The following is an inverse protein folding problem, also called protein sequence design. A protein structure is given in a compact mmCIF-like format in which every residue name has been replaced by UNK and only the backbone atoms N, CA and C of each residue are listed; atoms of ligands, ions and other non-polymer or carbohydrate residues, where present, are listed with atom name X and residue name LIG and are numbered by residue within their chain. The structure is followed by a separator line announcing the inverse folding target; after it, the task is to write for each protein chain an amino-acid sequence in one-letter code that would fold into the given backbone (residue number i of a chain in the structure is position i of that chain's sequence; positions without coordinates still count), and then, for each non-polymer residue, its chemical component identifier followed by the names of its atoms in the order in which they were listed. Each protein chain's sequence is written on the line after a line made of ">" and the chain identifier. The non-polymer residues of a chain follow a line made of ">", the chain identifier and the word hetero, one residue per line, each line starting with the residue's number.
data_IF_448706422103
#
_entry.id   IF_448706422103
#
_cell.length_a   1.000
_cell.length_b   1.000
_cell.length_c   1.000
_cell.angle_alpha   90.00
_cell.angle_beta   90.00
_cell.angle_gamma   90.00
#
_symmetry.space_group_name_H-M   'P 1'
#
loop_
_entity.id
_entity.type
_entity.pdbx_description
1 polymer ?
#
# COMPACT_ATOMS: atom_id res chain seq x y z
N UNK A 1 -4.18 -14.47 22.54
CA UNK A 1 -3.36 -13.53 21.85
C UNK A 1 -3.91 -12.71 21.03
N UNK A 2 -5.67 -12.26 21.24
CA UNK A 2 -6.19 -11.26 21.54
C UNK A 2 -6.37 -10.21 22.47
N UNK A 3 -6.00 -10.40 23.50
CA UNK A 3 -5.76 -9.57 24.87
C UNK A 3 -5.12 -8.03 24.79
N UNK A 4 -4.47 -7.95 23.49
CA UNK A 4 -3.49 -6.63 23.58
C UNK A 4 -4.20 -5.84 22.31
N UNK A 5 -5.50 -6.08 21.62
CA UNK A 5 -6.14 -5.64 20.36
C UNK A 5 -7.01 -4.45 20.88
N UNK A 6 -6.70 -3.12 20.30
CA UNK A 6 -7.53 -2.04 20.80
C UNK A 6 -8.54 -1.51 19.43
N UNK A 7 -9.62 -0.85 19.36
CA UNK A 7 -10.43 -0.75 18.14
C UNK A 7 -9.16 0.26 17.17
N UNK A 8 -9.26 -0.14 15.80
CA UNK A 8 -8.86 0.81 15.22
C UNK A 8 -9.09 1.88 15.17
N UNK A 9 -8.21 2.92 15.35
CA UNK A 9 -8.06 4.35 15.53
C UNK A 9 -8.93 4.91 14.34
N UNK A 10 -10.28 5.29 14.98
CA UNK A 10 -11.70 6.15 14.24
C UNK A 10 -10.77 7.59 13.49
N UNK A 11 -9.81 8.15 14.27
CA UNK A 11 -8.87 9.52 13.91
C UNK A 11 -8.29 9.48 12.62
N UNK A 12 -7.82 8.29 12.09
CA UNK A 12 -7.21 7.78 10.84
C UNK A 12 -7.86 6.75 9.96
N UNK A 13 -9.02 6.48 9.84
CA UNK A 13 -9.93 5.88 8.86
C UNK A 13 -9.93 7.42 7.88
N UNK A 14 -9.42 6.78 6.56
CA UNK A 14 -9.82 7.15 5.35
C UNK A 14 -11.19 6.71 4.62
N UNK A 15 -11.21 5.37 4.69
CA UNK A 15 -12.11 4.40 4.20
C UNK A 15 -12.08 3.33 4.61
N UNK A 16 -13.38 3.07 5.26
CA UNK A 16 -13.84 1.57 5.58
C UNK A 16 -13.83 0.48 7.15
N UNK A 17 -14.31 -0.38 6.44
CA UNK A 17 -14.21 -1.89 7.93
C UNK A 17 -14.64 -1.06 9.21
N UNK A 18 -15.93 -1.40 8.83
CA UNK A 18 -16.01 -1.75 10.80
C UNK A 18 -16.10 -2.36 11.10
N UNK A 19 -15.75 -2.25 12.87
CA UNK A 19 -14.69 -3.62 13.45
C UNK A 19 -13.89 -3.87 13.35
N UNK A 20 -12.83 -3.34 12.86
CA UNK A 20 -11.48 -3.39 12.39
C UNK A 20 -10.64 -2.85 14.11
N UNK A 21 -9.83 -3.62 14.34
CA UNK A 21 -8.55 -3.73 15.34
C UNK A 21 -6.93 -3.49 14.60
N UNK A 22 -6.63 -2.98 15.89
CA UNK A 22 -5.23 -3.16 16.13
C UNK A 22 -4.39 -3.22 17.07
N UNK A 23 -3.38 -4.33 16.92
CA UNK A 23 -1.99 -4.35 18.41
C UNK A 23 -1.99 -2.76 19.05
N UNK A 24 -1.87 -3.01 20.34
CA UNK A 24 -0.90 -2.06 21.32
C UNK A 24 -0.22 -1.06 20.58
N UNK A 25 1.01 -2.24 19.77
CA UNK A 25 2.20 -1.48 18.96
C UNK A 25 1.51 -0.71 17.70
N UNK A 26 0.35 -0.63 17.31
CA UNK A 26 -0.54 -0.53 15.98
C UNK A 26 0.36 -0.85 14.99
N UNK A 27 1.40 -1.98 15.28
CA UNK A 27 1.89 -3.00 14.20
C UNK A 27 0.99 -3.48 13.46
N UNK A 28 0.01 -4.38 14.10
CA UNK A 28 -0.95 -5.06 13.10
C UNK A 28 -2.00 -5.10 13.36
N UNK A 29 -2.69 -5.07 12.35
CA UNK A 29 -3.81 -4.52 11.86
C UNK A 29 -5.12 -5.96 11.67
N UNK A 30 -6.20 -5.95 11.99
CA UNK A 30 -6.89 -7.04 12.69
C UNK A 30 -8.06 -6.47 12.23
N UNK A 31 -8.46 -7.44 10.71
CA UNK A 31 -9.47 -6.87 9.75
C UNK A 31 -10.67 -8.10 9.39
N UNK A 32 -11.98 -7.99 10.17
CA UNK A 32 -12.95 -8.53 9.79
C UNK A 32 -12.96 -8.75 8.32
N UNK A 33 -13.00 -10.21 7.63
CA UNK A 33 -12.73 -10.53 6.30
C UNK A 33 -13.81 -11.33 6.09
N UNK A 34 -14.29 -11.02 4.66
CA UNK A 34 -15.27 -12.84 4.33
C UNK A 34 -14.06 -13.27 3.65
N UNK A 35 -14.35 -14.71 3.41
CA UNK A 35 -13.99 -16.00 3.09
C UNK A 35 -13.26 -15.22 1.70
N UNK A 36 -13.91 -14.81 0.73
CA UNK A 36 -13.08 -14.56 -0.65
C UNK A 36 -11.55 -13.69 -0.55
N UNK A 37 -11.89 -12.77 0.58
CA UNK A 37 -10.74 -11.74 1.24
C UNK A 37 -9.51 -13.03 1.62
N UNK A 38 -9.99 -13.55 2.31
CA UNK A 38 -8.90 -14.54 3.36
C UNK A 38 -8.47 -15.32 2.05
N UNK A 39 -9.24 -16.41 1.49
CA UNK A 39 -8.73 -16.84 0.02
C UNK A 39 -7.98 -16.31 -0.48
N UNK A 40 -7.93 -14.96 -1.07
CA UNK A 40 -7.12 -14.07 -1.97
C UNK A 40 -5.99 -14.16 -1.64
N UNK A 41 -6.06 -13.78 0.02
CA UNK A 41 -4.30 -13.02 0.34
C UNK A 41 -3.66 -14.90 0.62
N UNK A 42 -4.15 -15.56 1.24
CA UNK A 42 -3.60 -17.21 0.68
C UNK A 42 -3.30 -17.62 -0.43
N UNK A 43 -3.98 -17.55 -1.45
CA UNK A 43 -3.55 -17.85 -2.93
C UNK A 43 -2.35 -17.02 -3.50
N UNK A 44 -2.48 -15.44 -3.18
CA UNK A 44 -1.36 -14.61 -3.37
C UNK A 44 0.26 -14.69 -3.01
N UNK A 45 -0.14 -15.74 -1.61
CA UNK A 45 1.19 -16.47 -0.53
C UNK A 45 1.77 -17.62 -1.10
N UNK A 46 1.13 -17.92 -1.93
CA UNK A 46 1.59 -19.58 -2.74
C UNK A 46 1.67 -18.95 -3.97
N UNK A 47 1.14 -18.08 -4.50
CA UNK A 47 1.24 -18.58 -6.20
C UNK A 47 2.20 -17.16 -6.64
N UNK A 48 1.77 -16.33 -6.08
CA UNK A 48 1.94 -14.66 -6.53
C UNK A 48 2.76 -14.19 -5.93
N UNK A 49 4.42 -14.27 -5.60
CA UNK A 49 5.48 -13.14 -4.43
C UNK A 49 5.49 -12.13 -5.00
N UNK A 50 4.71 -11.63 -6.36
CA UNK A 50 5.10 -10.18 -6.98
C UNK A 50 3.90 -9.71 -6.47
N UNK A 51 2.57 -9.88 -6.42
CA UNK A 51 1.80 -9.64 -5.73
C UNK A 51 1.56 -9.53 -3.91
N UNK A 52 2.75 -10.27 -3.36
CA UNK A 52 3.23 -9.92 -2.22
C UNK A 52 4.13 -8.42 -1.79
N UNK A 53 4.67 -7.71 -2.87
CA UNK A 53 5.26 -6.78 -2.91
C UNK A 53 4.40 -5.34 -3.18
N UNK A 54 3.24 -6.11 -3.46
CA UNK A 54 2.31 -4.64 -3.80
C UNK A 54 1.13 -4.88 -3.00
N UNK A 55 0.94 -5.33 -1.73
CA UNK A 55 -0.11 -5.52 -0.50
C UNK A 55 0.08 -5.78 0.70
N UNK A 56 -0.61 -5.45 1.03
CA UNK A 56 -0.24 -5.15 3.41
C UNK A 56 0.43 -6.93 3.59
N UNK A 57 1.26 -7.06 4.66
CA UNK A 57 1.80 -8.16 4.61
C UNK A 57 1.00 -9.32 5.36
N UNK A 58 0.92 -10.15 5.19
CA UNK A 58 -0.10 -11.40 5.96
C UNK A 58 0.26 -12.37 6.38
N UNK A 59 0.08 -12.10 7.88
CA UNK A 59 0.19 -12.84 8.73
C UNK A 59 -0.13 -14.17 8.95
N UNK A 60 -1.74 -14.07 8.57
CA UNK A 60 -2.38 -15.43 8.78
C UNK A 60 -3.87 -15.06 9.15
N UNK A 61 -4.41 -15.61 9.32
CA UNK A 61 -6.05 -15.69 9.96
C UNK A 61 -5.88 -15.92 11.69
N UNK A 62 -7.27 -15.42 12.19
CA UNK A 62 -7.59 -15.78 13.49
C UNK A 62 -9.03 -15.96 13.60
N UNK A 63 -9.73 -16.94 14.29
CA UNK A 63 -11.13 -17.45 14.23
C UNK A 63 -11.14 -17.30 16.05
N UNK A 64 -12.73 -16.71 16.57
CA UNK A 64 -12.86 -16.39 17.45
C UNK A 64 -13.01 -17.31 18.39
N UNK A 65 -12.59 -18.69 18.20
CA UNK A 65 -13.48 -20.08 18.73
C UNK A 65 -11.95 -20.03 19.97
N UNK A 66 -10.92 -19.30 19.69
CA UNK A 66 -9.57 -19.25 20.66
C UNK A 66 -9.82 -18.29 21.97
N UNK A 67 -10.70 -17.77 21.93
CA UNK A 67 -11.00 -17.27 23.61
C UNK A 67 -11.85 -17.15 24.60
N UNK A 68 -12.60 -18.24 24.30
CA UNK A 68 -12.98 -19.20 25.35
C UNK A 68 -12.62 -20.55 26.12
N UNK A 69 -11.01 -20.63 26.19
CA UNK A 69 -10.87 -21.59 27.28
C UNK A 69 -10.09 -20.96 28.39
N UNK A 70 -10.29 -20.25 29.67
CA UNK A 70 -10.56 -19.90 30.07
C UNK A 70 -11.53 -19.15 31.33
N UNK A 71 -12.77 -19.36 31.12
CA UNK A 71 -13.56 -19.14 32.10
C UNK A 71 -14.78 -19.89 31.96
N UNK A 72 -14.74 -20.76 33.00
CA UNK A 72 -16.36 -22.18 33.57
C UNK A 72 -17.00 -21.31 33.84
N UNK A 73 -18.01 -21.67 33.90
CA UNK A 73 -19.44 -21.31 34.51
C UNK A 73 -20.12 -19.97 35.14
N UNK A 74 -20.96 -19.59 33.87
CA UNK A 74 -23.02 -19.46 34.30
C UNK A 74 -23.77 -18.97 33.70
N UNK A 75 -24.24 -19.78 33.84
CA UNK A 75 -25.96 -19.10 33.13
C UNK A 75 -26.99 -19.11 31.71
N UNK A 76 -27.90 -19.77 31.72
CA UNK A 76 -28.25 -20.51 30.46
C UNK A 76 -29.26 -19.45 29.64
N UNK A 77 -29.90 -19.40 28.99
CA UNK A 77 -31.18 -19.09 28.18
C UNK A 77 -31.56 -17.72 27.89
N UNK A 78 -31.13 -17.16 26.75
CA UNK A 78 -32.73 -16.83 25.76
C UNK A 78 -32.19 -16.61 24.09
N UNK A 79 -33.41 -17.21 23.21
CA UNK A 79 -33.90 -16.99 22.33
C UNK A 79 -33.01 -17.06 21.11
N UNK A 80 -33.86 -17.43 19.74
CA UNK A 80 -33.41 -18.10 19.01
C UNK A 80 -33.53 -16.86 17.87
N UNK A 81 -32.68 -16.23 16.79
CA UNK A 81 -32.79 -16.06 15.63
C UNK A 81 -31.81 -15.77 14.94
N UNK A 82 -31.82 -17.38 14.07
CA UNK A 82 -31.08 -17.96 13.20
C UNK A 82 -30.94 -16.65 12.00
N UNK A 83 -30.22 -15.91 11.95
CA UNK A 83 -29.29 -15.93 10.45
C UNK A 83 -27.91 -16.22 11.03
N UNK A 84 -27.68 -16.92 10.00
CA UNK A 84 -26.26 -17.73 9.99
C UNK A 84 -25.29 -16.80 10.08
N UNK A 85 -24.60 -16.92 11.43
CA UNK A 85 -23.74 -16.33 11.92
C UNK A 85 -22.68 -17.08 11.06
N UNK A 86 -21.76 -16.17 9.74
CA UNK A 86 -21.03 -16.35 9.39
C UNK A 86 -19.80 -16.35 10.52
N UNK A 87 -19.05 -17.65 10.46
CA UNK A 87 -17.66 -17.66 11.59
C UNK A 87 -16.83 -16.60 11.01
N UNK A 88 -16.96 -14.95 12.13
CA UNK A 88 -16.14 -13.62 11.40
C UNK A 88 -14.77 -14.35 11.65
N UNK A 89 -13.78 -14.80 10.46
CA UNK A 89 -11.91 -14.76 10.61
C UNK A 89 -12.44 -13.25 10.68
N UNK A 90 -10.84 -12.87 11.39
CA UNK A 90 -10.09 -12.13 11.06
C UNK A 90 -8.64 -12.16 10.45
N UNK A 91 -8.74 -11.33 9.12
CA UNK A 91 -7.31 -11.31 8.40
C UNK A 91 -6.25 -10.48 9.75
N UNK A 92 -5.00 -11.07 9.79
CA UNK A 92 -3.87 -10.43 10.14
C UNK A 92 -2.70 -9.68 9.04
N UNK A 93 -2.76 -8.24 9.31
CA UNK A 93 -1.98 -8.09 8.13
C UNK A 93 -0.87 -6.92 8.64
N UNK A 94 0.32 -6.73 8.37
CA UNK A 94 0.95 -5.88 8.65
C UNK A 94 0.39 -4.09 8.68
N UNK A 95 0.05 -3.31 9.67
CA UNK A 95 -0.42 -2.19 9.36
C UNK A 95 0.52 -1.39 8.29
N UNK A 96 -0.46 -0.74 7.71
CA UNK A 96 0.31 -0.09 6.51
C UNK A 96 0.51 1.84 7.23
N UNK A 97 -0.16 1.81 8.38
CA UNK A 97 0.06 2.63 9.40
C UNK A 97 1.09 2.96 10.15
N UNK A 98 1.57 2.06 10.86
CA UNK A 98 2.46 1.87 11.67
C UNK A 98 4.33 2.51 11.23
N UNK A 99 4.41 3.35 12.58
CA UNK A 99 5.59 3.95 12.57
C UNK A 99 5.06 5.26 12.30
N UNK A 100 3.82 5.75 11.42
CA UNK A 100 4.05 7.14 11.15
C UNK A 100 3.77 8.23 12.25
N UNK A 101 3.94 9.47 12.60
CA UNK A 101 3.52 10.08 13.56
C UNK A 101 2.71 10.62 12.76
N UNK A 102 2.38 11.50 12.07
CA UNK A 102 0.96 12.14 11.69
C UNK A 102 0.87 11.72 10.03
N UNK A 103 0.30 10.69 9.93
CA UNK A 103 -0.25 10.35 8.68
C UNK A 103 -1.41 10.75 7.65
N UNK A 104 -0.48 11.14 6.67
CA UNK A 104 -1.56 11.46 5.69
C UNK A 104 -2.05 10.20 4.58
N UNK A 105 -3.55 10.52 4.79
CA UNK A 105 -4.19 8.52 3.90
C UNK A 105 -5.46 9.09 3.18
N UNK A 106 -5.13 8.24 1.59
CA UNK A 106 -5.96 8.88 0.48
C UNK A 106 -6.39 7.18 0.26
N UNK A 107 -7.83 6.86 0.36
CA UNK A 107 -8.03 5.57 -0.54
C UNK A 107 -8.70 5.98 -1.75
N UNK A 108 -8.03 5.33 -3.42
CA UNK A 108 -8.53 5.67 -4.21
C UNK A 108 -9.04 4.51 -4.88
N UNK A 109 -10.34 4.01 -4.79
CA UNK A 109 -11.04 2.95 -5.73
C UNK A 109 -10.73 2.97 -7.28
N UNK A 110 -10.68 1.55 -6.83
CA UNK A 110 -10.41 1.45 -8.71
C UNK A 110 -11.50 0.66 -9.68
N UNK A 111 -11.44 1.17 -11.23
CA UNK A 111 -12.21 0.21 -12.15
C UNK A 111 -13.53 1.29 -12.45
N UNK A 112 -13.95 1.20 -13.42
CA UNK A 112 -15.56 1.79 -13.89
C UNK A 112 -16.31 1.11 -13.60
N UNK A 113 -16.15 -0.48 -13.41
CA UNK A 113 -17.11 -1.41 -12.80
C UNK A 113 -17.35 -2.01 -11.00
N UNK A 114 -18.00 -0.91 -10.63
CA UNK A 114 -18.41 -1.32 -8.86
C UNK A 114 -18.94 -2.65 -8.56
N UNK A 115 -19.69 -3.70 -9.33
CA UNK A 115 -20.19 -4.91 -8.78
C UNK A 115 -19.51 -5.87 -9.61
N UNK A 116 -19.63 -7.05 -8.36
CA UNK A 116 -19.04 -8.50 -8.98
C UNK A 116 -20.15 -8.97 -9.67
N UNK A 117 -20.26 -9.47 -11.05
CA UNK A 117 -21.15 -10.24 -11.80
C UNK A 117 -21.58 -11.43 -11.29
N UNK A 118 -20.86 -12.01 -10.34
CA UNK A 118 -21.53 -13.39 -10.02
C UNK A 118 -21.98 -13.36 -8.32
N UNK A 119 -22.12 -12.02 -8.04
CA UNK A 119 -22.76 -11.65 -6.74
C UNK A 119 -23.89 -11.14 -6.42
N UNK A 120 -23.89 -9.55 -7.46
CA UNK A 120 -24.13 -8.28 -7.55
C UNK A 120 -26.50 -8.64 -7.82
N UNK A 121 -27.07 -8.62 -7.50
CA UNK A 121 -28.49 -8.51 -7.56
C UNK A 121 -28.91 -7.52 -8.18
N UNK A 122 -29.82 -7.98 -9.13
CA UNK A 122 -30.06 -6.02 -10.15
C UNK A 122 -29.98 -5.35 -9.52
N UNK A 123 -30.73 -4.69 -8.71
CA UNK A 123 -30.91 -3.43 -7.61
C UNK A 123 -29.17 -3.19 -7.13
N UNK A 124 -28.67 -3.77 -6.99
CA UNK A 124 -27.68 -3.65 -6.48
C UNK A 124 -26.20 -3.45 -7.69
N UNK A 125 -26.67 -4.00 -9.10
CA UNK A 125 -25.90 -3.51 -10.37
C UNK A 125 -26.62 -2.27 -10.42
N UNK A 126 -27.68 -1.65 -10.86
CA UNK A 126 -28.51 -0.54 -11.09
C UNK A 126 -27.96 0.14 -9.83
N UNK A 127 -28.03 0.10 -8.93
CA UNK A 127 -27.33 1.96 -8.41
C UNK A 127 -25.70 2.08 -7.74
N UNK A 128 -24.96 0.93 -8.51
CA UNK A 128 -23.60 0.83 -8.64
C UNK A 128 -23.29 1.43 -9.87
N UNK A 129 -23.97 1.18 -11.12
CA UNK A 129 -23.98 1.55 -12.55
C UNK A 129 -24.12 3.09 -12.37
N UNK A 130 -25.26 3.71 -11.87
CA UNK A 130 -25.40 5.07 -11.27
C UNK A 130 -24.52 5.80 -10.75
N UNK A 131 -23.90 5.19 -9.56
CA UNK A 131 -22.58 5.43 -8.72
C UNK A 131 -21.22 5.69 -9.66
N UNK A 132 -21.13 4.98 -10.60
CA UNK A 132 -19.95 4.59 -11.91
C UNK A 132 -19.95 5.80 -12.78
N UNK A 133 -21.49 5.64 -13.17
CA UNK A 133 -22.17 7.16 -14.54
C UNK A 133 -21.58 8.59 -13.69
N UNK A 134 -21.65 8.53 -11.98
CA UNK A 134 -22.28 10.53 -11.89
C UNK A 134 -20.98 10.47 -11.09
N UNK A 135 -20.09 9.40 -11.39
CA UNK A 135 -18.30 9.91 -10.86
C UNK A 135 -17.62 9.66 -11.71
N UNK A 136 -16.23 9.94 -10.78
CA UNK A 136 -14.99 9.36 -11.62
C UNK A 136 -14.67 8.44 -11.99
N UNK A 137 -15.28 7.40 -11.13
CA UNK A 137 -15.32 5.89 -11.84
C UNK A 137 -15.49 5.51 -13.45
N UNK A 138 -17.12 6.42 -13.36
CA UNK A 138 -17.13 5.89 -15.36
C UNK A 138 -16.45 6.58 -15.52
N UNK A 139 -15.99 7.79 -15.28
CA UNK A 139 -15.06 8.73 -16.49
C UNK A 139 -13.65 8.50 -16.63
N UNK A 140 -12.98 8.25 -15.50
CA UNK A 140 -11.88 7.81 -15.13
C UNK A 140 -11.12 6.19 -14.92
N UNK A 141 -12.08 5.12 -14.74
CA UNK A 141 -12.22 4.22 -13.81
C UNK A 141 -11.45 4.45 -12.57
N UNK A 142 -11.42 5.54 -11.83
CA UNK A 142 -11.01 5.43 -10.07
C UNK A 142 -11.86 6.86 -10.11
N UNK A 143 -11.77 6.52 -8.74
CA UNK A 143 -12.76 8.04 -7.40
C UNK A 143 -11.42 7.82 -5.87
N UNK A 144 -11.31 9.35 -5.87
CA UNK A 144 -11.32 9.02 -4.14
C UNK A 144 -12.97 8.59 -3.17
N UNK A 145 -12.40 7.87 -2.49
CA UNK A 145 -13.10 7.33 -1.39
C UNK A 145 -13.32 7.73 -0.21
N UNK A 146 -11.93 8.22 0.23
CA UNK A 146 -11.74 9.68 1.48
C UNK A 146 -10.70 9.67 1.77
N UNK A 147 -10.09 10.76 2.45
CA UNK A 147 -8.84 10.65 3.04
C UNK A 147 -8.75 11.30 4.28
N UNK A 148 -7.90 11.55 4.99
CA UNK A 148 -7.48 12.12 6.12
C UNK A 148 -6.17 12.58 6.35
N UNK A 149 -6.47 14.34 6.49
CA UNK A 149 -5.11 14.44 5.96
C UNK A 149 -4.52 15.71 6.71
N UNK A 150 -3.38 15.44 7.54
CA UNK A 150 -2.83 16.30 8.50
C UNK A 150 -2.06 17.80 7.84
N UNK A 151 -2.60 18.86 8.49
CA UNK A 151 -1.87 20.06 8.05
C UNK A 151 -1.11 20.78 9.19
N UNK A 152 0.23 20.66 8.71
CA UNK A 152 1.40 21.11 9.46
C UNK A 152 0.83 22.78 9.40
N UNK A 153 0.80 23.62 11.29
CA UNK A 153 0.79 24.91 11.16
C UNK A 153 2.20 25.55 11.56
N UNK A 154 3.46 24.33 11.85
CA UNK A 154 4.62 25.12 11.56
C UNK A 154 5.74 25.07 10.39
N UNK A 155 5.98 26.03 9.40
CA UNK A 155 6.72 26.60 8.73
C UNK A 155 8.68 25.54 8.98
N UNK A 156 8.77 25.63 9.92
CA UNK A 156 10.48 24.89 10.33
C UNK A 156 10.17 23.46 10.74
N UNK A 157 11.05 22.87 9.83
CA UNK A 157 11.23 21.18 10.04
C UNK A 157 12.30 20.80 11.22
N UNK A 158 12.84 22.17 11.50
CA UNK A 158 13.29 21.48 13.05
C UNK A 158 12.34 21.29 14.08
N UNK A 159 11.17 21.52 14.08
CA UNK A 159 10.17 21.30 15.91
C UNK A 159 8.84 20.16 14.95
N UNK A 160 8.33 19.59 15.92
CA UNK A 160 7.07 19.20 15.90
C UNK A 160 6.27 20.15 15.70
N UNK A 161 4.84 19.66 14.53
CA UNK A 161 3.74 20.66 14.60
C UNK A 161 2.77 20.92 15.41
N UNK A 162 2.00 21.36 15.66
CA UNK A 162 0.48 21.36 16.36
C UNK A 162 -0.29 21.65 15.65
N UNK A 163 -0.42 20.55 14.64
CA UNK A 163 -1.21 20.34 13.23
C UNK A 163 -2.40 20.18 13.71
N UNK A 164 -3.25 20.06 12.37
CA UNK A 164 -4.63 19.93 12.42
C UNK A 164 -5.07 18.82 11.29
N UNK A 165 -5.95 17.79 11.36
CA UNK A 165 -6.49 16.62 11.07
C UNK A 165 -7.50 17.00 9.99
N UNK A 166 -7.42 17.12 8.77
CA UNK A 166 -9.08 17.34 8.21
C UNK A 166 -9.55 16.02 7.24
N UNK A 167 -10.88 15.76 7.47
CA UNK A 167 -11.52 14.25 6.91
C UNK A 167 -11.61 14.78 5.64
N UNK A 168 -11.80 14.51 4.63
CA UNK A 168 -12.59 14.14 3.04
C UNK A 168 -12.90 12.83 3.00
N UNK A 169 -14.47 13.10 3.01
CA UNK A 169 -15.79 11.64 3.16
C UNK A 169 -15.91 11.09 1.93
N UNK A 170 -16.65 10.32 1.83
CA UNK A 170 -17.13 9.77 0.57
C UNK A 170 -18.04 10.79 -0.29
N UNK A 171 -18.38 11.59 0.19
CA UNK A 171 -19.42 12.58 -0.79
C UNK A 171 -18.25 13.72 -1.13
N UNK A 172 -17.44 13.82 -0.43
CA UNK A 172 -16.31 14.47 -1.18
C UNK A 172 -15.51 14.07 -2.58
N UNK A 173 -15.76 13.11 -2.42
CA UNK A 173 -14.51 12.26 -3.29
C UNK A 173 -15.94 11.74 -4.42
N UNK A 174 -17.02 11.73 -4.59
CA UNK A 174 -18.50 11.67 -5.43
C UNK A 174 -18.80 13.10 -6.16
N UNK A 175 -18.03 13.96 -5.30
CA UNK A 175 -18.51 15.27 -5.99
C UNK A 175 -17.48 15.84 -7.39
N UNK A 176 -16.05 14.84 -6.97
CA UNK A 176 -15.42 15.62 -8.25
C UNK A 176 -15.82 15.08 -9.54
N UNK A 177 -15.45 15.51 -10.33
CA UNK A 177 -15.32 15.36 -12.03
C UNK A 177 -13.90 15.58 -12.52
N UNK A 178 -14.34 14.78 -13.97
CA UNK A 178 -12.34 14.80 -14.67
C UNK A 178 -11.81 16.14 -14.25
N UNK A 179 -12.63 17.35 -14.86
CA UNK A 179 -12.15 18.26 -14.70
C UNK A 179 -11.36 19.41 -13.49
N UNK A 180 -11.63 18.66 -12.35
CA UNK A 180 -11.27 19.18 -10.92
C UNK A 180 -10.66 18.05 -10.18
N UNK A 181 -10.94 16.88 -10.50
CA UNK A 181 -10.32 15.69 -9.81
C UNK A 181 -8.65 16.00 -9.44
N UNK A 182 -8.04 16.57 -10.19
CA UNK A 182 -6.40 16.64 -10.15
C UNK A 182 -6.53 17.87 -8.96
N UNK A 183 -7.09 19.36 -8.93
CA UNK A 183 -7.52 19.82 -7.43
C UNK A 183 -7.83 18.98 -5.78
N UNK A 184 -8.83 18.36 -6.48
CA UNK A 184 -9.02 17.33 -5.26
C UNK A 184 -8.31 16.36 -4.56
N UNK A 185 -7.25 15.59 -5.51
CA UNK A 185 -6.12 15.13 -4.75
C UNK A 185 -4.95 16.03 -4.84
N UNK A 186 -4.55 17.61 -5.37
CA UNK A 186 -3.45 18.06 -4.37
C UNK A 186 -3.96 18.75 -3.09
N UNK A 187 -5.30 18.33 -2.70
CA UNK A 187 -5.29 18.47 -1.49
C UNK A 187 -4.64 17.54 -0.17
N UNK A 188 -4.44 16.33 -1.45
CA UNK A 188 -3.85 15.21 -0.17
C UNK A 188 -2.04 15.89 0.01
N UNK A 189 -1.49 16.62 -0.16
CA UNK A 189 -0.54 17.07 -0.35
C UNK A 189 -0.57 18.53 -0.07
N UNK A 190 -0.59 18.86 1.38
CA UNK A 190 -0.83 20.45 1.54
C UNK A 190 0.32 20.85 2.35
N UNK A 191 0.72 20.07 2.83
CA UNK A 191 2.11 21.04 3.45
C UNK A 191 2.97 20.62 1.97
N UNK A 192 3.07 20.55 1.31
CA UNK A 192 3.86 20.36 0.13
C UNK A 192 3.58 21.03 -1.15
N UNK A 193 2.28 21.27 -1.40
CA UNK A 193 1.81 22.10 -2.35
C UNK A 193 1.22 23.56 -1.81
N UNK A 194 1.45 23.82 -0.77
CA UNK A 194 0.99 25.39 -0.41
C UNK A 194 1.65 26.05 -0.80
N UNK A 195 3.07 25.64 -0.68
CA UNK A 195 3.92 26.97 -1.33
C UNK A 195 4.12 27.31 -2.57
N UNK A 196 4.47 28.76 -2.98
CA UNK A 196 4.13 29.05 -4.41
C UNK A 196 5.37 28.21 -5.40
N UNK A 197 4.74 28.54 -6.27
CA UNK A 197 5.70 28.14 -7.87
C UNK A 197 6.89 27.09 -7.29
N UNK A 198 6.37 25.34 -7.13
CA UNK A 198 7.31 24.64 -7.23
C UNK A 198 8.50 23.73 -6.82
N UNK A 199 9.44 24.70 -5.82
CA UNK A 199 10.62 24.58 -5.06
C UNK A 199 10.18 24.08 -3.73
N UNK A 200 9.19 23.45 -3.35
CA UNK A 200 9.29 22.22 -2.26
C UNK A 200 10.09 20.74 -3.23
N UNK A 201 11.55 20.35 -2.88
CA UNK A 201 11.97 19.27 -3.39
C UNK A 201 11.25 18.16 -3.02
N UNK A 202 10.72 17.91 -1.35
CA UNK A 202 10.30 17.06 -0.58
C UNK A 202 8.70 16.54 -0.87
N UNK A 203 8.22 17.84 -1.35
CA UNK A 203 6.86 17.63 -2.13
C UNK A 203 7.09 16.68 -3.16
N UNK A 204 8.34 16.96 -4.41
CA UNK A 204 8.10 16.46 -5.62
C UNK A 204 8.49 14.77 -5.40
N UNK A 205 9.42 14.98 -4.38
CA UNK A 205 10.24 13.70 -3.96
C UNK A 205 9.03 12.59 -3.58
N UNK A 206 8.09 13.00 -2.88
CA UNK A 206 6.62 12.25 -1.86
C UNK A 206 5.58 11.69 -3.49
N UNK A 207 5.62 12.67 -4.24
CA UNK A 207 4.99 12.65 -5.24
C UNK A 207 6.17 11.52 -6.33
N UNK A 208 7.16 11.43 -6.47
CA UNK A 208 8.26 10.68 -6.97
C UNK A 208 7.85 8.86 -6.80
N UNK A 209 7.82 8.79 -5.21
CA UNK A 209 7.63 7.51 -4.84
C UNK A 209 6.31 6.92 -5.49
N UNK A 210 5.34 8.06 -5.40
CA UNK A 210 4.33 6.91 -5.74
C UNK A 210 3.59 6.98 -7.23
N UNK A 211 4.52 8.05 -7.53
CA UNK A 211 4.51 7.53 -9.48
C UNK A 211 5.44 6.18 -9.66
N UNK A 212 6.63 6.09 -9.24
CA UNK A 212 7.26 4.88 -9.50
C UNK A 212 6.68 3.77 -9.18
N UNK A 213 5.88 3.74 -7.85
CA UNK A 213 5.43 2.20 -6.64
C UNK A 213 3.94 1.96 -7.95
N UNK A 214 3.50 3.40 -8.54
CA UNK A 214 2.33 3.09 -9.25
C UNK A 214 2.61 2.21 -10.64
N UNK A 215 3.56 2.86 -11.26
CA UNK A 215 4.26 2.27 -12.29
C UNK A 215 4.49 0.78 -12.16
N UNK A 216 5.26 0.09 -11.13
CA UNK A 216 5.51 -1.30 -10.51
C UNK A 216 3.99 -1.37 -10.18
N UNK A 217 3.30 -1.06 -9.29
CA UNK A 217 1.95 -1.99 -9.10
C UNK A 217 0.95 -1.95 -10.63
N UNK A 218 0.97 -1.29 -11.67
CA UNK A 218 0.38 -1.53 -12.85
C UNK A 218 1.21 -2.35 -13.36
N UNK A 219 2.26 -2.85 -14.10
CA UNK A 219 3.07 -3.83 -13.76
C UNK A 219 2.35 -4.99 -13.92
N UNK A 220 2.65 -5.14 -12.34
CA UNK A 220 2.52 -6.42 -11.54
C UNK A 220 0.55 -7.00 -12.05
N UNK A 221 0.04 -5.89 -12.03
CA UNK A 221 -1.62 -6.36 -12.60
C UNK A 221 -1.40 -6.55 -14.23
N UNK A 222 -0.45 -5.86 -14.74
CA UNK A 222 -0.52 -5.99 -16.30
C UNK A 222 0.03 -7.82 -16.23
N UNK A 223 0.63 -7.92 -15.22
CA UNK A 223 1.44 -9.46 -15.74
C UNK A 223 0.09 -10.58 -15.27
N UNK A 224 -0.76 -10.36 -14.87
CA UNK A 224 -2.16 -11.40 -14.23
C UNK A 224 -2.94 -11.21 -14.68
N UNK A 225 -3.72 -12.21 -14.73
CA UNK A 225 -5.48 -12.17 -14.98
C UNK A 225 -6.39 -12.85 -13.68
N UNK A 226 -6.33 -11.14 -13.18
CA UNK A 226 -7.32 -10.93 -12.11
C UNK A 226 -8.30 -9.78 -12.81
N UNK A 227 -9.85 -9.91 -11.94
CA UNK A 227 -10.89 -9.16 -11.94
C UNK A 227 -10.70 -8.66 -10.44
N UNK A 228 -10.45 -7.76 -10.49
CA UNK A 228 -11.06 -6.46 -9.08
C UNK A 228 -11.84 -5.54 -9.28
N UNK A 229 -13.18 -5.76 -8.23
CA UNK A 229 -14.47 -4.85 -8.14
C UNK A 229 -14.32 -4.47 -6.48
N UNK A 230 -13.92 -3.11 -6.81
CA UNK A 230 -14.08 -2.27 -5.48
C UNK A 230 -12.72 -2.29 -4.71
N UNK A 231 -11.43 -2.77 -5.54
CA UNK A 231 -10.40 -2.52 -4.59
C UNK A 231 -9.47 -1.11 -4.54
N UNK A 232 -9.00 -1.07 -3.65
CA UNK A 232 -8.11 0.10 -3.51
C UNK A 232 -7.00 0.62 -3.45
N UNK A 233 -6.59 1.49 -3.64
CA UNK A 233 -5.04 2.01 -3.68
C UNK A 233 -4.86 2.66 -2.24
N UNK A 234 -4.45 2.67 -1.70
CA UNK A 234 -4.17 3.07 -0.52
C UNK A 234 -2.96 4.15 0.12
N UNK A 235 -2.52 5.19 -0.07
CA UNK A 235 -1.36 6.20 -0.27
C UNK A 235 -1.60 6.62 0.96
N UNK A 236 -0.42 6.15 1.57
CA UNK A 236 0.60 7.33 2.66
C UNK A 236 1.25 7.65 2.77
N UNK A 237 1.72 8.80 3.47
CA UNK A 237 2.85 9.71 3.62
C UNK A 237 3.04 10.45 5.16
N UNK A 238 4.38 10.56 5.40
CA UNK A 238 4.09 11.22 6.83
C UNK A 238 4.26 12.81 6.71
N UNK A 239 3.07 13.02 7.52
CA UNK A 239 2.07 14.71 6.89
C UNK A 239 3.28 15.61 8.48
N UNK A 240 3.74 15.17 9.46
CA UNK A 240 4.12 16.27 10.33
C UNK A 240 5.56 16.25 9.72
N UNK A 241 6.18 17.59 9.02
CA UNK A 241 7.44 17.75 8.58
C UNK A 241 8.79 17.57 8.92
N UNK A 242 8.56 17.63 10.62
CA UNK A 242 10.16 17.23 11.58
C UNK A 242 9.87 15.87 11.82
N UNK A 243 8.91 15.16 11.50
CA UNK A 243 9.22 13.61 11.44
C UNK A 243 9.90 12.95 9.77
N UNK A 244 9.09 13.80 9.22
CA UNK A 244 9.50 13.41 7.97
C UNK A 244 11.07 13.90 7.55
N UNK A 245 11.45 15.16 7.73
CA UNK A 245 12.81 15.24 7.47
C UNK A 245 13.87 14.38 8.35
N UNK A 246 13.56 13.83 9.66
CA UNK A 246 14.36 12.85 10.34
C UNK A 246 14.65 11.71 9.75
N UNK A 247 13.21 11.44 9.24
CA UNK A 247 13.14 9.90 8.71
C UNK A 247 13.91 9.70 7.59
N UNK A 248 13.67 10.80 6.77
CA UNK A 248 14.82 11.04 5.06
C UNK A 248 16.00 11.08 5.37
N UNK A 249 16.27 12.27 6.70
CA UNK A 249 17.86 11.92 6.67
C UNK A 249 18.47 10.50 7.35
N UNK A 250 17.69 9.99 7.86
CA UNK A 250 17.75 8.20 7.98
C UNK A 250 17.97 7.67 7.29
N UNK A 251 16.97 7.32 6.01
CA UNK A 251 16.73 6.50 5.21
C UNK A 251 18.40 6.62 3.98
N UNK A 252 18.13 8.24 3.88
CA UNK A 252 19.66 8.87 2.85
C UNK A 252 20.87 7.65 3.76
N UNK A 253 20.82 7.97 5.23
CA UNK A 253 22.54 7.53 5.79
C UNK A 253 22.25 5.91 5.24
N UNK A 254 21.41 5.15 5.88
CA UNK A 254 21.27 3.80 5.36
C UNK A 254 21.56 3.28 4.40
N UNK A 255 20.51 3.81 3.31
CA UNK A 255 20.82 3.37 1.79
C UNK A 255 22.25 3.99 1.47
N UNK A 256 23.07 5.08 1.74
CA UNK A 256 24.04 5.44 1.62
C UNK A 256 24.93 4.13 2.29
N UNK A 257 25.11 3.61 3.49
CA UNK A 257 25.80 2.52 4.15
C UNK A 257 25.59 0.87 3.64
N UNK A 258 24.18 0.68 2.98
CA UNK A 258 23.94 -0.41 1.96
C UNK A 258 24.61 -0.16 0.55
N UNK A 259 25.15 0.67 0.20
CA UNK A 259 25.47 1.23 -1.17
C UNK A 259 27.37 0.90 -0.96
N UNK A 260 28.00 1.59 0.15
CA UNK A 260 29.28 1.17 0.70
C UNK A 260 29.44 -0.12 0.69
N UNK A 261 28.61 -0.90 1.52
CA UNK A 261 28.47 -2.35 1.76
C UNK A 261 28.75 -3.32 0.93
N UNK A 262 27.87 -2.68 -0.71
CA UNK A 262 28.00 -3.51 -1.58
C UNK A 262 29.15 -3.45 -2.57
N UNK A 263 29.85 -2.02 -2.63
CA UNK A 263 31.16 -1.84 -3.12
C UNK A 263 32.49 -2.60 -2.89
N UNK A 264 32.04 -2.84 -1.38
CA UNK A 264 33.42 -3.28 -0.82
C UNK A 264 33.50 -5.08 -1.24
N UNK A 265 34.18 -5.84 -1.09
CA UNK A 265 34.95 -7.17 -1.78
C UNK A 265 34.94 -7.83 -0.45
N UNK A 266 33.87 -8.84 -0.12
CA UNK A 266 33.92 -9.16 1.32
C UNK A 266 34.97 -10.19 1.12
N UNK A 267 36.09 -9.91 2.20
CA UNK A 267 37.13 -10.72 2.88
C UNK A 267 36.52 -11.37 4.39
N UNK A 268 36.31 -12.61 3.82
CA UNK A 268 35.39 -13.09 4.72
C UNK A 268 36.31 -12.82 5.56
N UNK A 269 35.23 -12.29 7.05
CA UNK A 269 36.17 -12.82 8.57
C UNK A 269 34.21 -13.08 9.18
N UNK A 270 33.88 -14.07 9.05
CA UNK A 270 32.34 -14.70 9.63
C UNK A 270 32.55 -14.81 11.43
N UNK A 271 32.73 -13.49 12.30
CA UNK A 271 32.53 -13.96 13.43
C UNK A 271 31.59 -12.10 14.07
N UNK A 272 30.76 -12.12 13.66
CA UNK A 272 29.48 -11.33 14.20
C UNK A 272 28.27 -11.61 14.51
N UNK A 273 27.76 -12.37 15.28
CA UNK A 273 26.66 -12.71 15.69
C UNK A 273 26.02 -12.02 16.37
N UNK A 274 25.82 -10.80 15.76
CA UNK A 274 24.92 -9.61 15.78
C UNK A 274 23.40 -9.76 15.66
N UNK A 275 22.52 -10.19 16.21
CA UNK A 275 21.48 -10.39 16.07
C UNK A 275 20.99 -9.50 15.47
N UNK A 276 21.21 -10.04 13.95
CA UNK A 276 20.52 -8.89 12.56
C UNK A 276 19.15 -8.65 12.73
N UNK A 277 17.95 -9.50 13.12
CA UNK A 277 16.59 -9.41 13.20
C UNK A 277 16.02 -8.34 14.15
N UNK A 278 16.78 -7.33 14.98
CA UNK A 278 16.38 -6.33 15.66
C UNK A 278 16.80 -5.12 14.85
N UNK A 279 17.59 -4.92 13.66
CA UNK A 279 17.70 -3.98 13.17
C UNK A 279 16.97 -3.17 11.80
N UNK A 280 16.63 -2.00 12.43
CA UNK A 280 15.36 -1.18 11.17
C UNK A 280 16.34 -0.61 9.94
N UNK A 281 15.66 -1.79 9.38
CA UNK A 281 15.89 -1.83 7.60
C UNK A 281 15.75 -0.15 7.01
N UNK A 282 16.36 0.52 6.09
CA UNK A 282 16.44 1.29 5.05
C UNK A 282 15.21 1.04 4.46
N UNK A 283 14.26 -0.14 4.88
CA UNK A 283 12.68 -0.28 3.69
C UNK A 283 12.26 -0.32 4.85
N UNK A 284 12.13 -0.72 6.21
CA UNK A 284 11.33 0.26 7.50
C UNK A 284 11.21 1.15 7.58
N UNK A 285 12.43 1.85 7.05
CA UNK A 285 12.07 3.65 7.34
C UNK A 285 11.26 4.16 6.19
N UNK A 286 11.43 3.85 5.09
CA UNK A 286 10.66 4.19 3.91
C UNK A 286 9.42 3.69 3.83
N UNK A 287 8.98 3.01 4.60
CA UNK A 287 7.27 2.19 4.80
C UNK A 287 6.69 3.11 5.65
N UNK A 288 7.65 4.06 6.91
CA UNK A 288 7.00 4.83 7.50
C UNK A 288 7.48 6.32 6.97
N UNK A 289 7.46 6.22 6.01
CA UNK A 289 7.67 8.06 5.01
C UNK A 289 7.07 8.16 4.56
N UNK A 290 6.32 7.31 3.24
CA UNK A 290 5.43 7.07 2.65
C UNK A 290 5.38 5.22 1.98
N UNK A 291 4.05 4.96 1.73
CA UNK A 291 3.51 3.94 1.27
C UNK A 291 2.64 3.72 0.27
N UNK A 292 2.61 2.77 -0.74
CA UNK A 292 1.22 2.42 -1.15
C UNK A 292 0.83 1.06 -1.71
N UNK A 293 0.14 0.79 -0.78
CA UNK A 293 -0.68 -0.76 -0.92
C UNK A 293 -1.70 -0.74 -1.99
N UNK A 294 -1.89 -1.72 -2.83
CA UNK A 294 -3.69 -2.17 -2.60
C UNK A 294 -3.70 -2.71 -1.95
N UNK A 295 -5.31 -3.09 -2.00
CA UNK A 295 -6.65 -3.25 -0.50
C UNK A 295 -7.80 -3.60 -1.33
N UNK A 296 -8.28 -4.14 -0.09
CA UNK A 296 -9.75 -4.74 -0.39
C UNK A 296 -10.28 -5.54 -1.32
N UNK A 297 -10.23 -6.90 -1.17
CA UNK A 297 -9.65 -7.78 -2.16
C UNK A 297 -10.83 -8.68 -1.94
N UNK A 298 -12.00 -8.53 -0.80
CA UNK A 298 -13.24 -9.10 -1.32
C UNK A 298 -14.05 -9.14 -2.14
N UNK A 299 -14.16 -8.87 -3.37
CA UNK A 299 -14.23 -9.04 -4.15
C UNK A 299 -13.81 -8.94 -5.95
N UNK A 300 -12.19 -9.38 -5.61
CA UNK A 300 -11.21 -9.92 -6.32
C UNK A 300 -11.28 -11.51 -6.54
N UNK A 301 -11.43 -11.49 -8.19
CA UNK A 301 -11.20 -12.96 -8.72
C UNK A 301 -9.88 -13.58 -9.38
N UNK A 302 -9.90 -14.59 -9.64
CA UNK A 302 -8.67 -14.70 -10.27
C UNK A 302 -9.15 -16.17 -11.92
N UNK A 303 -9.22 -15.26 -13.01
CA UNK A 303 -10.10 -15.52 -14.05
C UNK A 303 -8.83 -15.19 -14.86
N UNK A 304 -8.42 -17.24 -15.32
CA UNK A 304 -7.43 -17.30 -16.26
C UNK A 304 -8.48 -17.34 -17.65
N UNK A 305 -7.52 -16.83 -18.99
CA UNK A 305 -7.93 -16.64 -20.28
C UNK A 305 -8.61 -15.94 -20.55
N UNK A 306 -8.87 -14.78 -19.60
CA UNK A 306 -9.59 -13.35 -20.64
C UNK A 306 -8.39 -11.88 -20.36
N UNK A 307 -7.12 -12.47 -20.00
CA UNK A 307 -6.18 -10.95 -20.05
C UNK A 307 -6.43 -10.02 -18.79
N UNK A 308 -5.91 -8.98 -18.56
CA UNK A 308 -5.72 -8.44 -17.28
C UNK A 308 -7.30 -7.53 -17.31
N UNK A 309 -6.80 -7.05 -16.01
CA UNK A 309 -8.07 -5.98 -15.84
C UNK A 309 -8.02 -4.34 -16.51
N UNK A 310 -8.27 -4.54 -17.54
CA UNK A 310 -8.29 -3.00 -18.73
C UNK A 310 -8.67 -2.16 -17.46
N UNK A 311 -10.00 -2.32 -16.98
CA UNK A 311 -10.57 -1.28 -15.94
C UNK A 311 -9.94 -0.65 -14.93
N UNK A 312 -8.91 -1.76 -14.29
CA UNK A 312 -8.01 -1.20 -13.14
C UNK A 312 -7.02 -0.88 -13.53
N UNK A 313 -6.53 -1.27 -14.94
CA UNK A 313 -5.16 -0.42 -15.63
C UNK A 313 -5.46 0.66 -15.69
N UNK A 314 -6.61 1.03 -16.75
CA UNK A 314 -7.16 2.37 -17.25
C UNK A 314 -6.86 3.32 -16.29
N UNK A 315 -7.24 2.71 -15.13
CA UNK A 315 -7.26 4.53 -13.56
C UNK A 315 -6.00 4.18 -13.33
N UNK A 316 -5.24 3.39 -13.32
CA UNK A 316 -3.86 3.26 -12.68
C UNK A 316 -3.01 4.30 -13.82
N UNK A 317 -3.41 4.25 -14.82
CA UNK A 317 -2.82 4.65 -16.02
C UNK A 317 -2.89 6.27 -16.14
N UNK A 318 -4.15 6.65 -15.87
CA UNK A 318 -4.53 8.27 -15.86
C UNK A 318 -3.86 8.80 -14.73
N UNK A 319 -3.91 7.84 -13.51
CA UNK A 319 -2.33 8.45 -12.27
C UNK A 319 -1.41 8.27 -12.88
N UNK A 320 -0.67 7.30 -13.74
CA UNK A 320 0.43 7.22 -14.33
C UNK A 320 0.80 8.81 -15.31
N UNK A 321 -0.32 9.06 -16.19
CA UNK A 321 -0.26 10.00 -16.81
C UNK A 321 -0.29 11.58 -16.54
N UNK A 322 -1.15 11.73 -15.04
CA UNK A 322 -0.77 12.46 -13.97
C UNK A 322 0.61 12.74 -13.57
N UNK A 323 1.33 11.62 -13.73
CA UNK A 323 2.58 11.43 -12.83
C UNK A 323 4.18 11.55 -13.27
N UNK A 324 3.32 11.10 -14.84
CA UNK A 324 5.14 11.39 -16.12
C UNK A 324 6.67 12.15 -15.66
N UNK A 325 7.33 11.80 -15.09
CA UNK A 325 8.97 12.79 -14.57
C UNK A 325 9.69 12.20 -15.62
N UNK A 326 10.86 12.88 -15.62
CA UNK A 326 11.86 12.70 -16.62
C UNK A 326 13.22 12.53 -16.27
N UNK A 327 13.28 11.52 -14.72
CA UNK A 327 14.76 11.96 -13.67
C UNK A 327 14.76 10.64 -13.66
N UNK A 328 14.73 9.63 -13.83
CA UNK A 328 14.95 8.10 -13.24
C UNK A 328 16.14 8.03 -14.48
N UNK A 329 17.25 7.67 -13.93
CA UNK A 329 18.73 7.63 -13.76
C UNK A 329 19.48 6.53 -14.74
N UNK A 330 19.09 5.76 -13.82
CA UNK A 330 19.41 4.29 -14.17
C UNK A 330 18.73 3.07 -12.74
N UNK A 331 19.16 1.65 -13.46
CA UNK A 331 18.65 0.89 -12.79
C UNK A 331 19.63 -0.08 -12.62
N UNK A 332 19.98 -0.47 -11.59
CA UNK A 332 21.27 -2.11 -11.23
C UNK A 332 20.65 -3.15 -10.74
N UNK A 333 20.68 -4.22 -11.08
CA UNK A 333 19.78 -5.69 -10.92
C UNK A 333 21.17 -6.59 -10.61
N UNK A 334 21.05 -6.69 -9.14
CA UNK A 334 21.73 -7.25 -8.60
C UNK A 334 21.48 -9.03 -8.23
N UNK A 335 22.08 -9.79 -8.94
CA UNK A 335 21.83 -11.61 -8.77
C UNK A 335 22.35 -12.09 -7.91
N UNK A 336 22.11 -13.28 -6.86
CA UNK A 336 22.34 -13.90 -6.42
C UNK A 336 23.69 -14.24 -6.34
N UNK A 337 24.63 -14.52 -5.51
CA UNK A 337 25.70 -15.09 -5.37
C UNK A 337 25.72 -17.00 -5.32
N UNK A 338 24.46 -17.37 -4.33
CA UNK A 338 23.94 -18.89 -4.26
C UNK A 338 22.46 -19.42 -4.64
N UNK A 339 22.67 -20.66 -4.63
CA UNK A 339 21.26 -21.15 -5.22
C UNK A 339 19.98 -20.79 -4.14
N UNK A 340 19.47 -19.85 -3.87
CA UNK A 340 18.37 -19.45 -3.03
C UNK A 340 18.23 -18.31 -2.50
N UNK A 341 19.61 -17.53 -3.17
CA UNK A 341 19.38 -15.70 -2.63
C UNK A 341 18.83 -14.90 -3.77
N UNK A 342 18.65 -13.69 -2.88
CA UNK A 342 17.48 -12.29 -3.52
C UNK A 342 17.74 -11.79 -4.45
N UNK A 343 17.15 -11.84 -5.61
CA UNK A 343 17.78 -10.45 -6.65
C UNK A 343 17.00 -8.95 -6.36
N UNK A 344 18.32 -8.25 -6.26
CA UNK A 344 17.72 -6.92 -5.75
C UNK A 344 17.90 -6.10 -6.91
N UNK A 345 16.51 -5.10 -7.37
CA UNK A 345 16.17 -3.81 -8.53
C UNK A 345 17.03 -3.08 -7.73
N UNK A 346 17.68 -2.20 -7.92
CA UNK A 346 17.84 -1.23 -7.16
C UNK A 346 17.98 -0.17 -8.08
N UNK A 347 17.04 1.12 -8.85
CA UNK A 347 16.83 1.99 -9.61
C UNK A 347 16.77 3.57 -9.02
N UNK A 348 17.68 4.20 -8.94
CA UNK A 348 18.28 4.88 -9.02
C UNK A 348 17.78 6.17 -9.66
N UNK A 349 17.27 7.13 -8.59
CA UNK A 349 16.34 8.05 -9.15
C UNK A 349 16.99 9.31 -8.94
N UNK A 350 17.22 10.79 -8.78
CA UNK A 350 17.86 12.15 -7.94
C UNK A 350 18.17 12.08 -6.92
N UNK A 351 17.84 11.56 -6.42
CA UNK A 351 17.72 11.54 -4.33
C UNK A 351 18.28 10.01 -3.95
N UNK A 352 17.21 9.20 -4.37
CA UNK A 352 17.27 7.62 -3.36
C UNK A 352 17.65 6.72 -4.26
N UNK A 353 18.18 5.56 -4.33
CA UNK A 353 17.79 4.30 -4.64
C UNK A 353 16.81 3.76 -4.21
N UNK A 354 15.90 3.02 -5.17
CA UNK A 354 14.72 2.54 -4.63
C UNK A 354 15.33 0.70 -4.79
N UNK A 355 15.40 0.46 -4.41
CA UNK A 355 15.35 -1.43 -4.27
C UNK A 355 14.32 -2.29 -3.62
N UNK A 356 13.93 -2.94 -4.79
CA UNK A 356 13.08 -4.37 -4.86
C UNK A 356 14.07 -5.57 -4.38
N UNK A 357 13.39 -5.99 -3.40
CA UNK A 357 14.78 -7.37 -3.46
C UNK A 357 13.09 -8.64 -3.15
N UNK A 358 13.49 -9.65 -4.66
CA UNK A 358 12.79 -10.81 -5.15
C UNK A 358 13.88 -12.33 -5.11
N UNK A 359 12.93 -12.94 -4.33
CA UNK A 359 13.53 -14.38 -3.90
C UNK A 359 13.50 -15.37 -5.26
N UNK A 360 11.97 -14.87 -6.17
CA UNK A 360 12.28 -15.68 -6.93
C UNK A 360 12.68 -15.59 -8.54
N UNK A 361 13.50 -15.89 -8.57
CA UNK A 361 14.72 -16.13 -9.61
C UNK A 361 13.88 -15.78 -11.07
N UNK A 362 12.86 -16.50 -11.90
CA UNK A 362 11.86 -15.92 -13.05
C UNK A 362 11.48 -14.94 -12.97
N UNK A 363 11.07 -14.64 -11.43
CA UNK A 363 9.81 -13.13 -11.64
C UNK A 363 11.15 -12.36 -11.85
N UNK A 364 12.51 -12.33 -11.00
CA UNK A 364 13.02 -11.22 -11.22
C UNK A 364 13.48 -11.14 -12.63
N UNK A 365 13.99 -12.25 -13.83
CA UNK A 365 14.40 -11.98 -15.31
C UNK A 365 13.00 -11.47 -15.75
N UNK A 366 11.58 -11.68 -15.33
CA UNK A 366 10.49 -10.71 -16.34
C UNK A 366 10.46 -9.37 -15.51
N UNK A 367 10.89 -9.09 -14.29
CA UNK A 367 11.27 -7.50 -14.04
C UNK A 367 12.17 -6.95 -14.78
N UNK A 368 13.43 -7.30 -14.68
CA UNK A 368 14.32 -6.70 -15.97
C UNK A 368 14.07 -6.63 -17.10
N UNK A 369 13.02 -6.93 -17.66
CA UNK A 369 12.20 -7.25 -19.39
C UNK A 369 11.39 -6.27 -19.19
N UNK A 370 10.85 -5.80 -18.25
CA UNK A 370 9.75 -4.38 -17.70
C UNK A 370 10.40 -2.65 -17.68
N UNK A 371 11.91 -2.76 -17.78
CA UNK A 371 12.50 -1.57 -17.25
C UNK A 371 12.75 -0.97 -18.38
N UNK A 372 12.63 0.49 -18.70
CA UNK A 372 11.96 1.13 -19.49
C UNK A 372 13.55 1.00 -20.85
N UNK A 373 13.27 0.92 -22.28
CA UNK A 373 14.14 0.59 -23.24
C UNK A 373 15.23 2.19 -23.04
N UNK A 374 15.27 2.86 -22.59
CA UNK A 374 16.19 3.85 -22.53
C UNK A 374 16.77 4.00 -21.17
N UNK A 375 16.58 3.29 -19.98
CA UNK A 375 17.23 3.04 -18.83
C UNK A 375 18.64 2.51 -19.24
N UNK A 376 19.29 3.40 -18.15
CA UNK A 376 21.04 2.54 -18.29
C UNK A 376 20.54 1.28 -17.23
N UNK A 377 20.67 -0.05 -17.64
CA UNK A 377 20.63 -0.57 -16.59
C UNK A 377 22.02 -1.96 -16.29
N UNK A 378 22.06 -1.84 -15.45
CA UNK A 378 23.64 -2.72 -14.87
C UNK A 378 23.16 -3.85 -14.09
N UNK A 379 23.58 -5.00 -14.92
CA UNK A 379 23.72 -6.61 -14.04
C UNK A 379 24.89 -6.62 -13.54
N UNK A 380 24.75 -6.42 -12.13
CA UNK A 380 26.35 -7.40 -10.82
C UNK A 380 25.76 -8.41 -10.47
N UNK A 381 26.83 -9.33 -10.32
CA UNK A 381 26.67 -10.57 -9.61
C UNK A 381 27.36 -10.55 -8.51
N UNK A 382 26.36 -10.93 -7.22
CA UNK A 382 27.08 -10.82 -5.62
C UNK A 382 28.58 -11.98 -5.72
#
# INVERSE_FOLDING_TARGET
>A
MASDSTPFKAALQAAGHKGAMQSESGELFYKPAKAREIMFYQTISQHYPDFLLIVPTFYGTLSEKQQEESTSAAAAAVDATKEAAEESQLLVLKSSLYGYSEPCILDIKLGSQLWDELEATPEKRDRLDQVSATTTSGSLSLRIAGMNVFHSHSKSPATPSDGKRIPYDKLFGRQLTKDNFTEGLAKFFPNFLAGAAGEDEDGRFVLEYFVNRLKFIHQTLSAHEFRMRSASLLFVYEGDRAAFTRKLDELEKLQAQEEEEEEEPTTQDEDSEDNEDDKVTSQDIQDQLFKLDLIDFAHVRFEKGIGPDEGVLKGIQVFLELARRKDIRSATVKKPSSAGGVTKFKVRGTRFLYTISIADKEKAEKIVHTLPAGLKVTEISA
#
